data_IF_274996787076
#
_entry.id   IF_274996787076
#
_cell.length_a   1.000
_cell.length_b   1.000
_cell.length_c   1.000
_cell.angle_alpha   90.00
_cell.angle_beta   90.00
_cell.angle_gamma   90.00
#
_symmetry.space_group_name_H-M   'P 1'
#
loop_
_entity.id
_entity.type
_entity.pdbx_description
1 polymer ?
#
# COMPACT_ATOMS: atom_id res chain seq x y z
N UNK A 1 14.31 2.10 -15.22
CA UNK A 1 12.77 2.06 -15.41
C UNK A 1 12.14 0.69 -15.99
N UNK A 2 12.84 0.53 -17.32
CA UNK A 2 12.23 -0.44 -18.28
C UNK A 2 11.12 -1.80 -17.64
N UNK A 3 11.25 -2.22 -16.63
CA UNK A 3 10.18 -3.15 -16.39
C UNK A 3 9.02 -2.27 -15.87
N UNK A 4 9.00 -1.29 -15.60
CA UNK A 4 8.01 -0.56 -15.06
C UNK A 4 7.03 -0.46 -16.49
N UNK A 5 7.94 0.28 -16.98
CA UNK A 5 7.77 0.58 -19.07
C UNK A 5 7.22 -0.20 -19.17
N UNK A 6 7.35 -1.72 -19.44
CA UNK A 6 7.14 -2.71 -19.80
C UNK A 6 5.40 -3.06 -19.28
N UNK A 7 5.75 -3.23 -18.05
CA UNK A 7 4.23 -3.27 -17.45
C UNK A 7 3.03 -2.43 -17.61
N UNK A 8 3.64 -1.04 -17.57
CA UNK A 8 2.72 0.45 -18.14
C UNK A 8 2.06 -0.26 -19.49
N UNK A 9 3.05 -0.50 -20.23
CA UNK A 9 2.42 -0.92 -21.78
C UNK A 9 2.11 -1.70 -22.06
N UNK A 10 2.13 -2.78 -20.95
CA UNK A 10 1.23 -4.20 -21.28
C UNK A 10 -0.37 -4.40 -21.00
N UNK A 11 -1.35 -5.04 -20.89
CA UNK A 11 -2.73 -5.35 -20.60
C UNK A 11 -3.00 -5.38 -19.00
N UNK A 12 -1.91 -5.22 -18.58
CA UNK A 12 -1.67 -4.85 -16.85
C UNK A 12 -2.10 -3.06 -16.76
N UNK A 13 -1.32 -2.47 -17.75
CA UNK A 13 -1.24 -0.88 -17.71
C UNK A 13 -0.51 -0.27 -16.26
N UNK A 14 -1.22 -0.84 -15.10
CA UNK A 14 -0.98 -0.63 -14.03
C UNK A 14 -0.77 -1.07 -13.05
N UNK A 15 0.72 -1.17 -11.90
CA UNK A 15 0.42 -1.99 -11.19
C UNK A 15 -0.54 -1.50 -9.81
N UNK A 16 -0.82 -0.25 -9.70
CA UNK A 16 -1.87 0.06 -8.53
C UNK A 16 -1.54 0.23 -7.54
N UNK A 17 -1.17 -0.78 -6.49
CA UNK A 17 -0.47 -0.94 -5.32
C UNK A 17 1.03 -1.44 -4.95
N UNK A 18 1.74 -1.06 -5.90
CA UNK A 18 3.41 -1.00 -5.59
C UNK A 18 4.31 -0.76 -4.14
N UNK A 19 4.56 -1.56 -3.77
CA UNK A 19 5.74 -1.52 -2.15
C UNK A 19 6.75 -2.27 -2.30
N UNK A 20 7.65 -2.14 -1.77
CA UNK A 20 8.86 -2.48 -1.37
C UNK A 20 8.11 -4.15 -1.03
N UNK A 21 7.55 -4.52 -0.23
CA UNK A 21 7.20 -6.14 -0.18
C UNK A 21 6.25 -6.48 -1.07
N UNK A 22 6.29 -6.07 -2.58
CA UNK A 22 6.17 -6.73 -4.01
C UNK A 22 6.89 -6.69 -4.66
N UNK A 23 8.44 -6.42 -4.11
CA UNK A 23 9.41 -6.66 -4.95
C UNK A 23 10.20 -7.63 -4.01
N UNK A 24 10.45 -8.29 -5.49
CA UNK A 24 11.72 -10.04 -5.13
C UNK A 24 12.78 -9.45 -5.80
N UNK A 25 13.79 -9.53 -4.99
CA UNK A 25 15.41 -9.40 -5.75
C UNK A 25 15.77 -10.83 -6.21
N UNK A 26 15.81 -11.48 -7.27
CA UNK A 26 17.13 -12.19 -7.64
C UNK A 26 18.16 -12.46 -7.41
N UNK A 27 19.13 -13.53 -7.55
CA UNK A 27 20.19 -13.95 -6.99
C UNK A 27 21.40 -13.01 -7.86
N UNK A 28 20.99 -12.38 -8.87
CA UNK A 28 22.00 -11.73 -9.81
C UNK A 28 21.49 -10.29 -9.59
N UNK A 29 21.08 -9.98 -8.82
CA UNK A 29 20.54 -8.71 -8.13
C UNK A 29 20.02 -7.90 -9.00
N UNK A 30 19.11 -8.48 -9.58
CA UNK A 30 17.69 -7.93 -10.74
C UNK A 30 15.87 -7.96 -9.16
N UNK A 31 15.71 -6.72 -9.42
CA UNK A 31 14.42 -6.65 -9.17
C UNK A 31 13.61 -7.15 -10.13
N UNK A 32 12.65 -7.44 -9.07
CA UNK A 32 11.52 -8.05 -9.98
C UNK A 32 9.87 -7.82 -9.13
N UNK A 33 9.13 -7.14 -9.75
CA UNK A 33 7.54 -6.78 -9.48
C UNK A 33 6.47 -8.16 -9.00
N UNK A 34 6.36 -8.02 -8.30
CA UNK A 34 5.77 -9.35 -8.25
C UNK A 34 4.28 -8.79 -7.94
N UNK A 35 3.09 -9.48 -7.74
CA UNK A 35 1.47 -8.99 -7.45
C UNK A 35 0.66 -7.81 -8.36
N UNK A 36 1.49 -8.23 -9.74
CA UNK A 36 0.14 -7.09 -10.96
C UNK A 36 -0.52 -7.94 -11.33
N UNK A 37 -1.44 -7.22 -12.09
CA UNK A 37 -2.42 -7.90 -12.70
C UNK A 37 -3.78 -8.17 -11.81
N UNK A 38 -3.71 -8.03 -10.54
CA UNK A 38 -4.91 -8.13 -9.90
C UNK A 38 -6.26 -7.29 -9.71
N UNK A 39 -5.77 -5.91 -10.20
CA UNK A 39 -7.02 -4.65 -10.71
C UNK A 39 -7.54 -5.21 -12.17
N UNK A 40 -6.79 -6.11 -12.70
CA UNK A 40 -7.86 -6.21 -14.20
C UNK A 40 -8.45 -7.39 -13.55
N UNK A 41 -8.23 -8.50 -12.83
CA UNK A 41 -8.66 -10.01 -12.55
C UNK A 41 -9.95 -9.78 -11.99
N UNK A 42 -9.69 -8.47 -11.24
CA UNK A 42 -11.39 -8.25 -10.36
C UNK A 42 -12.22 -7.51 -11.18
N UNK A 43 -11.27 -6.47 -11.91
CA UNK A 43 -12.20 -6.44 -12.95
C UNK A 43 -13.12 -6.32 -13.99
N UNK A 44 -12.25 -8.01 -14.64
CA UNK A 44 -12.82 -8.80 -15.50
C UNK A 44 -14.02 -9.73 -15.40
N UNK A 45 -13.75 -9.68 -13.56
CA UNK A 45 -14.80 -10.62 -12.59
C UNK A 45 -16.36 -9.39 -12.39
N UNK A 46 -16.05 -8.54 -13.11
CA UNK A 46 -17.35 -7.33 -11.86
C UNK A 46 -17.22 -7.88 -10.46
N UNK A 47 -15.94 -7.76 -10.11
CA UNK A 47 -15.72 -7.73 -8.68
C UNK A 47 -15.70 -6.83 -8.16
N UNK A 48 -16.27 -6.54 -6.82
CA UNK A 48 -15.05 -5.09 -5.94
C UNK A 48 -13.77 -5.46 -5.81
N UNK A 49 -13.23 -4.37 -6.08
CA UNK A 49 -11.92 -4.49 -5.45
C UNK A 49 -11.86 -4.17 -3.96
N UNK A 50 -11.17 -4.89 -2.83
CA UNK A 50 -11.10 -5.06 -1.41
C UNK A 50 -10.77 -4.09 -1.16
N UNK A 51 -11.16 -3.31 -0.09
CA UNK A 51 -10.48 -1.80 0.59
C UNK A 51 -8.68 -2.08 0.56
N UNK A 52 -8.01 -1.15 -0.09
CA UNK A 52 -6.60 -1.01 0.02
C UNK A 52 -6.64 -0.74 1.39
N UNK A 53 -6.58 -1.17 2.41
CA UNK A 53 -6.31 -0.49 3.89
C UNK A 53 -6.51 0.58 4.49
N UNK A 54 -7.54 0.90 4.68
CA UNK A 54 -8.13 2.40 4.89
C UNK A 54 -9.75 2.37 5.20
N UNK A 55 -10.14 1.75 6.48
CA UNK A 55 -11.26 1.17 7.03
C UNK A 55 -11.39 0.21 7.18
N UNK A 56 -10.76 -1.11 7.43
CA UNK A 56 -12.03 -2.21 8.20
C UNK A 56 -12.99 -1.81 9.04
N UNK A 57 -14.14 -1.69 8.16
CA UNK A 57 -15.56 -1.04 8.74
C UNK A 57 -16.04 -2.01 10.03
N UNK A 58 -15.30 -1.78 11.04
CA UNK A 58 -15.96 -2.68 12.69
C UNK A 58 -17.25 -1.93 12.67
N UNK A 59 -18.11 -2.15 11.87
CA UNK A 59 -19.52 -1.88 12.07
C UNK A 59 -19.92 -3.19 13.21
N UNK A 60 -20.28 -2.94 14.24
CA UNK A 60 -21.07 -3.17 15.81
C UNK A 60 -20.56 -4.80 15.44
N UNK A 61 -20.49 -5.05 16.90
CA UNK A 61 -21.31 -5.65 18.15
C UNK A 61 -21.00 -5.57 19.35
N UNK A 62 -21.84 -5.11 20.50
CA UNK A 62 -21.47 -4.77 21.86
C UNK A 62 -21.94 -5.78 22.75
N UNK A 63 -20.81 -6.82 23.52
CA UNK A 63 -21.70 -6.85 25.17
C UNK A 63 -20.78 -7.41 25.73
N UNK A 64 -21.06 -7.12 27.07
CA UNK A 64 -20.49 -6.53 28.51
C UNK A 64 -19.84 -7.81 29.66
N UNK A 65 -18.88 -7.99 28.68
CA UNK A 65 -18.11 -9.31 29.78
C UNK A 65 -16.49 -9.16 29.15
N UNK A 66 -15.72 -8.52 28.34
CA UNK A 66 -14.72 -7.98 27.43
C UNK A 66 -13.72 -7.63 27.90
N UNK A 67 -13.31 -6.91 29.37
CA UNK A 67 -12.51 -5.43 29.37
C UNK A 67 -11.05 -6.02 29.40
N UNK A 68 -10.36 -7.80 29.74
CA UNK A 68 -9.37 -8.19 29.47
C UNK A 68 -8.78 -8.78 28.00
N UNK A 69 -9.71 -8.59 27.32
CA UNK A 69 -9.73 -9.07 25.97
C UNK A 69 -10.18 -7.90 25.06
N UNK A 70 -10.54 -6.54 25.29
CA UNK A 70 -10.37 -5.53 25.06
C UNK A 70 -9.13 -4.46 24.95
N UNK A 71 -8.32 -5.12 26.11
CA UNK A 71 -6.52 -4.95 26.24
C UNK A 71 -6.04 -5.13 25.01
N UNK A 72 -6.03 -6.91 25.03
CA UNK A 72 -5.66 -7.84 23.48
C UNK A 72 -6.15 -6.80 22.17
N UNK A 73 -7.41 -7.06 21.98
CA UNK A 73 -8.12 -6.41 20.71
C UNK A 73 -8.25 -4.92 20.58
N UNK A 74 -7.53 -3.83 21.59
CA UNK A 74 -7.38 -2.27 21.25
C UNK A 74 -5.75 -2.40 20.80
N UNK A 75 -4.98 -3.73 21.29
CA UNK A 75 -3.21 -3.53 21.21
C UNK A 75 -2.99 -4.07 19.48
N UNK A 76 -4.23 -5.42 19.39
CA UNK A 76 -4.28 -5.91 18.00
C UNK A 76 -4.72 -4.90 16.91
N UNK A 77 -5.71 -4.07 17.23
CA UNK A 77 -6.72 -3.31 16.82
C UNK A 77 -5.64 -1.93 16.61
N UNK A 78 -4.63 -1.41 17.80
CA UNK A 78 -3.70 -0.25 17.16
C UNK A 78 -2.69 -0.95 16.01
N UNK A 79 -2.58 -2.39 16.48
CA UNK A 79 -1.04 -2.73 15.55
C UNK A 79 -1.46 -2.48 13.67
N UNK A 80 -2.63 -3.08 13.95
CA UNK A 80 -3.91 -3.45 12.69
C UNK A 80 -3.68 -1.81 11.88
N UNK A 81 -4.20 -1.21 12.76
CA UNK A 81 -4.12 0.06 12.23
C UNK A 81 -2.59 1.07 11.69
N UNK A 82 -2.11 0.48 12.43
CA UNK A 82 -0.55 1.34 12.18
C UNK A 82 -0.14 0.19 11.28
N UNK A 83 -0.10 -1.25 11.08
CA UNK A 83 0.26 -1.54 9.73
C UNK A 83 -0.49 -1.19 8.51
N UNK A 84 -1.66 -0.38 8.43
CA UNK A 84 -2.96 0.03 7.38
C UNK A 84 -2.05 1.34 7.30
N UNK A 85 -1.80 2.12 7.82
CA UNK A 85 -1.06 3.57 7.70
C UNK A 85 0.53 3.14 7.11
N UNK A 86 0.78 2.42 7.19
CA UNK A 86 2.31 2.26 7.05
C UNK A 86 2.25 1.99 5.01
N UNK A 87 1.27 0.55 5.08
CA UNK A 87 0.99 0.25 3.51
C UNK A 87 0.87 1.68 2.30
N UNK A 88 0.19 2.90 3.16
CA UNK A 88 -0.29 4.14 2.15
C UNK A 88 1.12 4.67 2.00
N UNK A 89 2.60 4.54 2.75
CA UNK A 89 3.83 5.07 2.68
C UNK A 89 4.00 5.53 0.54
N UNK A 90 4.13 4.25 0.31
CA UNK A 90 4.27 3.91 -0.86
C UNK A 90 3.05 4.72 -1.78
N UNK A 91 1.87 5.22 -1.49
CA UNK A 91 1.05 5.63 -2.41
C UNK A 91 1.24 7.22 -2.06
N UNK A 92 0.83 7.56 -4.06
CA UNK A 92 1.13 8.76 -4.33
C UNK A 92 0.19 10.06 -3.73
N UNK A 93 0.46 11.13 -3.48
CA UNK A 93 -0.60 12.29 -3.06
C UNK A 93 -1.85 12.37 -3.58
N UNK A 94 -1.87 12.34 -4.96
CA UNK A 94 -2.55 12.76 -5.39
C UNK A 94 -3.85 11.12 -5.70
N UNK A 95 -3.56 9.95 -5.22
CA UNK A 95 -4.78 8.49 -4.89
C UNK A 95 -4.55 9.00 -2.95
N UNK A 96 -4.07 9.44 -2.28
CA UNK A 96 -4.38 9.51 -0.83
C UNK A 96 -5.06 10.00 -0.81
N UNK A 97 -5.64 11.44 -1.80
CA UNK A 97 -6.34 12.19 -1.54
C UNK A 97 -8.46 11.77 -2.37
N UNK A 98 -8.27 11.16 -2.79
CA UNK A 98 -9.02 10.05 -3.90
C UNK A 98 -9.00 8.90 -3.56
N UNK A 99 -10.19 8.35 -2.85
CA UNK A 99 -9.96 7.04 -2.47
C UNK A 99 -10.52 6.25 -3.87
N UNK A 100 -10.94 6.35 -4.97
CA UNK A 100 -11.28 5.76 -6.01
C UNK A 100 -10.09 5.84 -7.11
N UNK A 101 -9.31 6.62 -7.31
CA UNK A 101 -8.51 7.05 -7.79
C UNK A 101 -7.10 5.52 -6.92
N UNK A 102 -7.40 5.49 -6.06
CA UNK A 102 -6.52 4.85 -5.11
C UNK A 102 -6.70 3.41 -5.26
N UNK A 103 -8.03 3.01 -5.58
CA UNK A 103 -8.30 1.52 -5.65
C UNK A 103 -7.81 0.90 -6.99
N UNK A 104 -8.08 1.99 -8.12
CA UNK A 104 -7.59 1.63 -9.25
C UNK A 104 -6.05 1.71 -9.76
N UNK A 105 -5.57 2.63 -8.51
CA UNK A 105 -4.12 2.83 -9.01
C UNK A 105 -3.75 3.93 -10.48
N UNK A 106 -2.72 4.66 -10.45
CA UNK A 106 -2.38 5.08 -11.66
C UNK A 106 -0.99 4.98 -12.15
N UNK A 107 -0.28 4.90 -13.32
CA UNK A 107 0.85 5.16 -14.15
C UNK A 107 1.52 5.54 -13.28
N UNK A 108 1.30 7.16 -12.93
CA UNK A 108 1.96 7.99 -12.25
C UNK A 108 1.96 7.66 -10.62
N UNK A 109 0.92 7.34 -10.29
CA UNK A 109 1.42 6.43 -8.69
C UNK A 109 2.53 5.48 -8.58
N UNK A 110 2.50 4.28 -10.21
CA UNK A 110 3.57 3.51 -9.41
C UNK A 110 4.54 4.06 -10.32
N UNK A 111 5.05 5.32 -10.58
CA UNK A 111 5.93 5.70 -11.11
C UNK A 111 6.48 6.46 -9.42
N UNK A 112 5.75 7.03 -8.77
CA UNK A 112 6.02 7.45 -7.47
C UNK A 112 6.65 6.55 -6.41
N UNK A 113 5.22 5.23 -6.46
CA UNK A 113 5.73 4.27 -5.28
C UNK A 113 7.20 3.70 -5.72
N UNK A 114 7.48 3.46 -6.84
CA UNK A 114 8.95 3.17 -7.25
C UNK A 114 9.76 3.93 -7.18
N UNK A 115 9.91 5.49 -6.78
CA UNK A 115 10.91 6.44 -6.39
C UNK A 115 10.94 6.18 -4.40
N UNK A 116 9.53 5.88 -4.22
CA UNK A 116 9.92 5.38 -2.27
C UNK A 116 10.78 4.03 -2.28
N UNK A 117 10.44 3.50 -3.15
CA UNK A 117 11.17 2.34 -3.18
C UNK A 117 12.76 2.36 -3.69
N UNK A 118 13.27 2.98 -4.22
CA UNK A 118 14.62 3.02 -4.78
C UNK A 118 14.75 4.00 -3.50
N UNK A 119 14.55 5.17 -2.46
CA UNK A 119 14.71 5.93 -1.53
C UNK A 119 14.89 4.60 -0.76
N UNK A 120 14.12 3.89 -0.31
CA UNK A 120 14.70 2.80 0.86
C UNK A 120 15.36 1.96 0.29
N UNK A 121 16.05 1.93 -0.88
CA UNK A 121 17.54 1.02 -1.39
C UNK A 121 18.66 1.73 -0.84
N UNK A 122 18.49 3.13 -1.34
CA UNK A 122 19.33 4.05 -1.58
C UNK A 122 19.87 4.12 0.03
N UNK A 123 18.97 4.40 1.04
CA UNK A 123 19.29 4.93 2.27
C UNK A 123 19.20 3.44 3.50
N UNK A 124 19.13 2.72 2.78
CA UNK A 124 18.83 1.47 3.62
C UNK A 124 18.15 1.36 4.81
N UNK A 125 16.83 2.04 4.49
CA UNK A 125 16.02 2.32 5.85
C UNK A 125 14.63 2.53 4.94
N UNK A 126 13.43 1.97 5.90
CA UNK A 126 11.95 2.36 6.12
C UNK A 126 11.86 3.43 4.96
N UNK A 127 10.67 3.33 4.88
CA UNK A 127 10.12 4.73 3.42
C UNK A 127 10.76 5.77 4.49
N UNK A 128 10.69 6.71 3.63
CA UNK A 128 11.13 8.22 4.54
C UNK A 128 11.53 8.11 5.93
N UNK A 129 12.41 7.71 6.32
CA UNK A 129 13.43 7.45 7.26
C UNK A 129 14.09 8.32 7.72
N UNK A 130 14.02 9.66 6.88
CA UNK A 130 14.97 10.98 6.81
C UNK A 130 14.07 11.46 7.22
N UNK A 131 12.45 11.54 7.51
CA UNK A 131 11.56 12.53 8.26
C UNK A 131 11.48 11.90 9.71
N UNK A 132 11.36 13.13 10.52
CA UNK A 132 10.89 13.07 11.88
C UNK A 132 9.25 12.57 11.96
N UNK A 133 8.98 12.57 10.85
CA UNK A 133 7.13 12.53 11.04
C UNK A 133 7.20 11.14 11.29
N UNK A 134 5.81 10.77 12.12
CA UNK A 134 5.24 9.38 12.04
C UNK A 134 4.30 9.20 10.35
N UNK A 135 4.09 8.10 10.43
CA UNK A 135 3.05 7.41 9.06
C UNK A 135 2.34 8.49 8.73
N UNK A 136 1.25 8.71 10.04
CA UNK A 136 -0.22 9.51 10.48
C UNK A 136 0.62 10.87 9.54
N UNK A 137 1.54 11.30 9.84
CA UNK A 137 2.16 12.86 10.04
C UNK A 137 2.27 12.95 8.37
N UNK A 138 2.75 11.97 8.02
CA UNK A 138 3.68 11.67 6.09
C UNK A 138 2.28 11.98 5.07
N UNK A 139 1.01 10.92 5.68
CA UNK A 139 0.16 10.40 5.12
C UNK A 139 -1.03 12.11 4.70
N UNK A 140 -1.01 12.68 6.38
CA UNK A 140 -1.54 13.75 6.43
C UNK A 140 -1.11 15.06 6.12
N UNK A 141 0.35 15.13 5.51
CA UNK A 141 0.56 16.14 4.93
C UNK A 141 0.82 16.00 3.13
N UNK A 142 0.57 14.56 2.97
CA UNK A 142 1.10 14.40 1.35
C UNK A 142 0.16 15.53 0.50
#
# INVERSE_FOLDING_TARGET
>A
MWGMRYLHSSLVRVHGFLTSYNCVIDARWVLKITDYGILSIYHTQGLTLPPRSSKVCLQETVDETVCMLLSIIQTFSHLLYQHQMVELLWTAPELLRDESLRRHGTQAGDVYSFAIIMQEVLVRGEPYCMLTLSPEGIIYHA
#
